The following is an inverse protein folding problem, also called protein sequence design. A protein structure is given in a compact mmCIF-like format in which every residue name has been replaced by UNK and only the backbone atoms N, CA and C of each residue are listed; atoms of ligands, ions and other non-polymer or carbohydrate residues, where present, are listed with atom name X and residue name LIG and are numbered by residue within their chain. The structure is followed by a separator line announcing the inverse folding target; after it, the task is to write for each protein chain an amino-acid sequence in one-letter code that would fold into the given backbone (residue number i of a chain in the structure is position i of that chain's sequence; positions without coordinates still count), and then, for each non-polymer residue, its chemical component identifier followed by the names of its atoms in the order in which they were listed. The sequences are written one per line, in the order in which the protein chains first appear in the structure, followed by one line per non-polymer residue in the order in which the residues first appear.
data_IF_031262949855
#
_entry.id   IF_031262949855
#
_cell.length_a   1.000
_cell.length_b   1.000
_cell.length_c   1.000
_cell.angle_alpha   90.00
_cell.angle_beta   90.00
_cell.angle_gamma   90.00
#
_symmetry.space_group_name_H-M   'P 1'
#
loop_
_entity.id
_entity.type
_entity.pdbx_description
1 polymer ?
#
# COMPACT_ATOMS: atom_id res chain seq x y z
N UNK A 1 15.18 9.27 9.48
CA UNK A 1 14.54 9.71 10.70
C UNK A 1 13.01 8.91 10.60
N UNK A 2 12.60 8.04 10.89
CA UNK A 2 11.38 7.77 10.46
C UNK A 2 10.63 8.02 11.52
N UNK A 3 10.51 7.97 12.40
CA UNK A 3 10.01 8.37 13.65
C UNK A 3 8.46 9.31 13.29
N UNK A 4 9.31 10.61 12.55
CA UNK A 4 8.40 11.37 12.45
C UNK A 4 7.35 11.40 11.91
N UNK A 5 7.45 10.58 10.76
CA UNK A 5 6.62 9.57 9.76
C UNK A 5 5.70 9.01 10.44
N UNK A 6 6.16 7.42 10.79
CA UNK A 6 5.45 6.93 11.81
C UNK A 6 4.31 7.81 12.79
N UNK A 7 4.58 8.73 13.17
CA UNK A 7 3.61 9.87 14.39
C UNK A 7 2.68 10.46 13.42
N UNK A 8 2.75 10.38 11.94
CA UNK A 8 1.86 10.77 10.94
C UNK A 8 0.91 9.67 10.23
N UNK A 9 0.82 8.73 10.80
CA UNK A 9 0.58 7.11 10.00
C UNK A 9 -0.36 6.45 11.54
N UNK A 10 0.56 6.22 12.63
CA UNK A 10 -0.29 6.39 14.24
C UNK A 10 -0.73 7.02 14.79
N UNK A 11 -2.01 7.23 15.68
CA UNK A 11 -2.02 7.92 16.56
C UNK A 11 -1.28 8.12 17.94
N UNK A 12 -2.15 8.78 18.75
CA UNK A 12 -1.56 9.01 19.95
C UNK A 12 -1.21 8.29 20.82
N UNK A 13 -1.94 7.16 20.78
CA UNK A 13 -2.72 6.08 21.58
C UNK A 13 -1.59 4.79 20.71
N UNK A 14 -0.63 4.84 19.87
CA UNK A 14 -0.04 3.68 19.03
C UNK A 14 -0.77 2.94 18.49
N UNK A 15 -2.18 3.22 18.04
CA UNK A 15 -3.09 2.50 16.97
C UNK A 15 -3.18 3.30 15.79
N UNK A 16 -3.60 2.83 14.98
CA UNK A 16 -3.45 3.15 13.32
C UNK A 16 -5.20 2.70 12.60
N UNK A 17 -5.92 3.60 11.65
CA UNK A 17 -6.80 3.10 11.09
C UNK A 17 -6.35 3.69 9.97
N UNK A 18 -5.92 2.72 9.03
CA UNK A 18 -5.79 2.80 7.66
C UNK A 18 -6.68 2.76 6.63
N UNK A 19 -7.14 3.62 5.55
CA UNK A 19 -7.99 3.38 4.73
C UNK A 19 -7.22 3.14 3.14
N UNK A 20 -7.72 1.73 2.88
CA UNK A 20 -7.36 1.50 1.77
C UNK A 20 -7.81 2.03 0.02
N UNK A 21 -7.67 3.01 -0.47
CA UNK A 21 -7.88 3.65 -1.66
C UNK A 21 -6.98 3.22 -3.32
N UNK A 22 -6.41 1.95 -3.71
CA UNK A 22 -5.79 1.76 -4.30
C UNK A 22 -6.22 0.91 -4.92
N UNK A 23 -7.58 0.06 -4.81
CA UNK A 23 -8.34 -0.73 -5.53
C UNK A 23 -8.24 -0.36 -6.88
N UNK A 24 -8.77 0.52 -7.06
CA UNK A 24 -8.79 1.35 -8.48
C UNK A 24 -8.03 0.99 -9.43
N UNK A 25 -6.53 0.54 -9.03
CA UNK A 25 -5.61 0.53 -10.45
C UNK A 25 -6.05 -1.08 -10.35
N UNK A 26 -6.61 -1.83 -9.90
CA UNK A 26 -7.22 -2.71 -10.63
C UNK A 26 -8.40 -3.30 -10.97
N UNK A 27 -9.24 -2.56 -10.41
CA UNK A 27 -10.64 -2.50 -10.56
C UNK A 27 -11.48 -1.24 -11.27
N UNK A 28 -10.38 -0.75 -11.34
CA UNK A 28 -10.92 0.84 -12.93
C UNK A 28 -12.10 1.48 -11.08
N UNK A 29 -12.86 2.48 -11.34
CA UNK A 29 -13.50 3.16 -10.77
C UNK A 29 -15.08 2.35 -10.02
N UNK A 30 -14.42 1.93 -8.86
CA UNK A 30 -15.58 0.56 -8.40
C UNK A 30 -16.75 1.63 -7.32
N UNK A 31 -17.39 0.63 -6.70
CA UNK A 31 -18.67 1.55 -6.10
C UNK A 31 -18.05 2.40 -4.32
N UNK A 32 -18.35 3.23 -4.56
CA UNK A 32 -17.62 3.96 -3.21
C UNK A 32 -16.79 4.67 -3.28
N UNK A 33 -15.93 4.80 -4.76
CA UNK A 33 -14.90 5.34 -5.18
C UNK A 33 -14.82 5.96 -6.00
N UNK A 34 -16.12 6.26 -6.98
CA UNK A 34 -16.43 6.79 -8.27
C UNK A 34 -16.30 8.16 -8.40
N UNK A 35 -16.60 8.90 -7.36
CA UNK A 35 -15.59 10.69 -6.85
C UNK A 35 -14.66 9.89 -5.74
N UNK A 36 -13.73 10.18 -6.11
CA UNK A 36 -12.64 10.02 -5.23
C UNK A 36 -12.14 10.89 -4.47
N UNK A 37 -12.34 12.39 -4.84
CA UNK A 37 -12.21 13.79 -4.03
C UNK A 37 -13.20 13.85 -2.68
N UNK A 38 -14.60 13.12 -2.96
CA UNK A 38 -15.46 13.52 -2.18
C UNK A 38 -15.37 11.87 -0.73
N UNK A 39 -14.73 10.81 -1.84
CA UNK A 39 -14.34 9.43 -0.32
C UNK A 39 -13.14 9.99 -0.27
N UNK A 40 -12.32 10.61 -0.30
CA UNK A 40 -10.99 10.99 0.59
C UNK A 40 -11.53 12.26 1.57
N UNK A 41 -12.31 13.67 0.91
CA UNK A 41 -13.00 13.67 2.27
C UNK A 41 -13.84 13.14 3.45
N UNK A 42 -14.88 12.24 3.02
CA UNK A 42 -15.47 11.33 3.75
C UNK A 42 -14.89 10.98 4.88
N UNK A 43 -13.14 10.29 4.43
CA UNK A 43 -12.73 9.14 5.32
C UNK A 43 -11.79 10.40 6.15
N UNK A 44 -11.68 11.43 5.39
CA UNK A 44 -10.35 12.27 6.21
C UNK A 44 -11.69 12.55 7.47
N UNK A 45 -12.91 13.34 6.91
CA UNK A 45 -13.77 13.79 8.27
C UNK A 45 -14.20 12.31 8.93
N UNK A 46 -14.10 11.33 8.81
CA UNK A 46 -14.40 10.24 9.37
C UNK A 46 -12.95 9.56 10.84
N UNK A 47 -12.18 10.24 10.46
CA UNK A 47 -10.78 10.26 11.58
C UNK A 47 -9.77 9.57 11.22
N UNK A 48 -9.49 8.95 10.02
CA UNK A 48 -8.72 7.88 9.60
C UNK A 48 -7.11 8.44 9.88
N UNK A 49 -6.40 7.91 10.55
CA UNK A 49 -5.38 8.07 10.99
C UNK A 49 -4.32 8.08 9.79
N UNK A 50 -4.54 7.35 8.39
CA UNK A 50 -3.85 7.41 7.29
C UNK A 50 -4.66 6.80 6.12
N UNK A 51 -4.52 7.21 4.94
CA UNK A 51 -4.90 6.42 3.52
C UNK A 51 -3.58 6.45 2.98
N UNK A 52 -3.84 4.80 2.81
CA UNK A 52 -3.12 4.21 1.36
C UNK A 52 -3.78 4.24 0.12
N UNK A 53 -3.16 4.77 -0.96
CA UNK A 53 -3.68 4.97 -2.36
C UNK A 53 -2.30 4.97 -3.37
N UNK A 54 -2.77 5.01 -4.96
CA UNK A 54 -1.88 4.98 -5.82
C UNK A 54 -1.31 6.56 -5.68
N UNK A 55 -0.17 6.33 -6.94
CA UNK A 55 0.84 7.70 -7.20
C UNK A 55 -0.33 9.09 -7.46
N UNK A 56 -1.34 8.67 -8.52
CA UNK A 56 -1.44 9.78 -9.48
C UNK A 56 -3.04 9.93 -8.60
N UNK A 57 -3.44 9.13 -7.67
CA UNK A 57 -4.44 10.08 -6.44
C UNK A 57 -3.99 10.94 -5.80
N UNK A 58 -2.46 10.67 -5.12
CA UNK A 58 -1.84 11.19 -4.45
C UNK A 58 -1.24 12.37 -5.03
N UNK A 59 -1.04 12.18 -6.06
CA UNK A 59 -0.35 13.81 -6.75
C UNK A 59 -1.40 14.63 -6.76
N UNK A 60 -3.55 14.11 -7.36
CA UNK A 60 -3.82 14.87 -7.96
C UNK A 60 -4.95 15.46 -6.84
N UNK A 61 -4.74 14.69 -5.74
CA UNK A 61 -5.65 15.08 -4.46
C UNK A 61 -4.76 15.39 -3.55
N UNK A 62 -3.88 16.09 -3.75
CA UNK A 62 -2.67 16.45 -2.52
C UNK A 62 -3.48 17.30 -1.81
N UNK A 63 -3.95 18.33 -1.73
CA UNK A 63 -4.70 19.48 -0.72
C UNK A 63 -5.47 18.27 -0.06
N UNK A 64 -6.68 17.34 -0.28
CA UNK A 64 -6.92 16.62 0.44
C UNK A 64 -6.77 15.90 1.34
N UNK A 65 -5.14 15.25 1.01
CA UNK A 65 -4.36 14.28 1.73
C UNK A 65 -3.65 15.30 3.00
N UNK A 66 -3.57 16.36 2.63
CA UNK A 66 -2.52 17.69 3.08
C UNK A 66 -2.32 16.85 4.61
N UNK A 67 -3.70 16.75 5.47
CA UNK A 67 -3.70 16.90 6.78
C UNK A 67 -3.82 15.12 7.41
N UNK A 68 -4.06 14.25 6.67
CA UNK A 68 -4.10 12.46 6.95
C UNK A 68 -2.18 12.02 6.39
N UNK A 69 -2.26 11.19 7.36
CA UNK A 69 -0.75 9.78 7.20
C UNK A 69 -0.99 9.46 5.42
N UNK A 70 0.04 9.91 4.63
CA UNK A 70 -0.05 9.27 3.33
C UNK A 70 1.23 8.36 2.72
N UNK A 71 -0.14 6.76 2.32
CA UNK A 71 0.89 5.88 2.24
C UNK A 71 0.79 5.81 0.65
N UNK A 72 1.78 5.21 -0.44
CA UNK A 72 2.05 5.03 -1.56
C UNK A 72 2.11 4.18 -2.30
N UNK A 73 0.80 3.42 -2.62
CA UNK A 73 1.45 2.09 -3.19
C UNK A 73 2.10 1.95 -4.32
N UNK A 74 3.53 1.79 -4.05
CA UNK A 74 4.55 1.35 -5.18
C UNK A 74 4.47 0.44 -5.77
N UNK A 75 4.26 -0.60 -5.94
CA UNK A 75 3.64 -1.81 -6.76
C UNK A 75 2.48 -1.79 -7.46
N UNK A 76 2.10 -3.37 -7.63
CA UNK A 76 0.83 -3.51 -8.35
C UNK A 76 0.36 -4.75 -9.15
N UNK A 77 -0.85 -5.16 -9.51
CA UNK A 77 -1.06 -6.20 -10.10
C UNK A 77 -1.64 -5.93 -11.40
N UNK A 78 -1.99 -6.84 -12.69
CA UNK A 78 -2.77 -6.61 -13.39
C UNK A 78 -3.90 -5.92 -13.13
N UNK A 79 -4.31 -5.26 -14.19
CA UNK A 79 -6.06 -4.99 -14.10
C UNK A 79 -6.81 -6.12 -14.54
N UNK A 80 -8.35 -6.16 -14.05
CA UNK A 80 -8.93 -6.79 -14.13
C UNK A 80 -9.92 -7.11 -15.82
N UNK A 81 -9.18 -6.36 -16.74
CA UNK A 81 -9.10 -6.46 -17.97
C UNK A 81 -8.36 -7.83 -18.51
N UNK A 82 -7.59 -8.15 -17.89
CA UNK A 82 -6.62 -9.63 -18.28
C UNK A 82 -6.53 -10.69 -17.86
N UNK A 83 -6.47 -11.85 -17.79
CA UNK A 83 -6.45 -12.87 -17.07
C UNK A 83 -5.96 -12.72 -15.30
N UNK A 84 -7.59 -13.17 -14.25
CA UNK A 84 -6.80 -12.90 -12.77
C UNK A 84 -5.14 -13.27 -12.54
N UNK A 85 -4.20 -12.65 -12.63
CA UNK A 85 -2.52 -12.85 -12.48
C UNK A 85 -2.40 -13.50 -11.22
N UNK A 86 -1.24 -14.31 -11.00
CA UNK A 86 -0.70 -14.78 -8.97
C UNK A 86 -0.47 -13.22 -8.20
N UNK A 87 -0.52 -12.13 -9.26
CA UNK A 87 0.09 -11.09 -8.02
C UNK A 87 1.42 -10.02 -8.56
N UNK A 88 1.28 -9.39 -7.27
CA UNK A 88 2.18 -8.16 -8.29
C UNK A 88 3.16 -8.20 -9.33
N UNK A 89 3.50 -7.37 -10.36
CA UNK A 89 3.94 -7.05 -11.25
C UNK A 89 5.37 -6.53 -11.67
N UNK A 90 6.01 -6.21 -10.11
CA UNK A 90 7.53 -5.51 -10.35
C UNK A 90 6.89 -3.54 -9.53
N UNK A 91 7.95 -3.10 -9.64
CA UNK A 91 8.02 -1.69 -8.87
C UNK A 91 7.26 -0.76 -9.95
N UNK A 92 6.35 0.10 -9.77
CA UNK A 92 5.98 1.41 -10.74
C UNK A 92 6.58 2.57 -10.36
N UNK A 93 7.29 2.55 -9.47
CA UNK A 93 7.99 3.95 -8.50
C UNK A 93 8.93 3.58 -8.04
N UNK A 94 9.90 4.55 -7.28
CA UNK A 94 10.67 4.10 -5.87
C UNK A 94 10.33 4.88 -4.87
N UNK A 95 11.10 4.80 -3.78
CA UNK A 95 11.67 5.53 -2.32
C UNK A 95 11.41 6.60 -2.64
N UNK A 96 12.34 7.43 -3.71
CA UNK A 96 12.71 8.78 -3.91
C UNK A 96 11.58 9.55 -4.80
N UNK A 97 10.79 9.09 -5.36
CA UNK A 97 9.64 9.71 -6.18
C UNK A 97 8.84 9.62 -4.79
N UNK A 98 8.17 8.54 -4.23
CA UNK A 98 7.29 8.59 -2.62
C UNK A 98 7.79 9.61 -1.95
N UNK A 99 9.25 10.36 -1.53
CA UNK A 99 9.53 11.35 -0.61
C UNK A 99 8.66 12.48 -1.68
N UNK A 100 9.20 12.94 -2.93
CA UNK A 100 9.08 13.72 -3.31
C UNK A 100 7.58 14.35 -3.71
N UNK A 101 6.62 13.24 -3.79
CA UNK A 101 5.04 13.41 -3.23
C UNK A 101 4.87 13.86 -2.14
N UNK A 102 5.53 13.57 -0.94
CA UNK A 102 5.58 14.26 0.05
C UNK A 102 4.63 12.46 1.16
N UNK A 103 4.65 11.51 0.56
CA UNK A 103 4.21 10.18 1.13
C UNK A 103 5.41 10.29 2.61
N UNK A 104 4.52 9.47 3.07
CA UNK A 104 4.59 9.53 5.30
C UNK A 104 5.17 7.79 5.36
N UNK A 105 4.88 6.90 4.13
CA UNK A 105 5.35 5.71 3.81
C UNK A 105 4.77 5.40 2.42
N UNK A 106 5.85 4.17 1.85
CA UNK A 106 5.49 3.22 0.61
C UNK A 106 5.07 2.22 1.39
N UNK A 107 4.11 1.12 0.28
CA UNK A 107 3.48 -0.16 1.01
C UNK A 107 4.29 -0.90 -0.55
N UNK A 108 4.31 -2.34 -0.59
CA UNK A 108 4.61 -2.80 -1.30
C UNK A 108 3.97 -4.51 -1.15
N UNK A 109 4.01 -4.83 -1.92
CA UNK A 109 3.41 -6.58 -1.79
C UNK A 109 4.46 -8.00 -1.70
N UNK A 110 4.27 -8.47 -0.84
CA UNK A 110 5.11 -9.59 -0.94
C UNK A 110 4.35 -10.92 -1.22
N UNK A 111 4.46 -12.28 -1.67
CA UNK A 111 3.71 -13.28 -1.60
C UNK A 111 3.65 -14.86 -1.53
N UNK A 112 3.97 -15.02 0.05
CA UNK A 112 4.89 -15.88 0.71
C UNK A 112 4.22 -17.38 0.18
N UNK A 113 4.78 -18.12 -0.28
CA UNK A 113 4.03 -19.51 -0.62
C UNK A 113 3.13 -19.41 -2.10
N UNK A 114 3.54 -18.49 -3.11
CA UNK A 114 3.19 -18.31 -4.19
C UNK A 114 4.22 -18.65 -4.99
N UNK A 115 3.98 -18.76 -6.33
CA UNK A 115 5.04 -18.96 -7.38
C UNK A 115 5.85 -17.96 -7.98
N UNK A 116 5.48 -16.61 -7.22
CA UNK A 116 6.34 -15.35 -7.14
C UNK A 116 6.79 -14.68 -5.72
N UNK A 117 7.15 -16.05 -4.94
CA UNK A 117 7.34 -15.48 -3.38
C UNK A 117 8.92 -14.72 -3.74
N UNK A 118 9.65 -15.73 -4.52
CA UNK A 118 11.19 -15.08 -4.09
C UNK A 118 11.05 -13.62 -4.49
N UNK A 119 10.95 -13.25 -5.94
CA UNK A 119 10.71 -11.89 -6.67
C UNK A 119 10.06 -11.18 -5.40
N UNK A 120 8.82 -11.32 -4.90
CA UNK A 120 8.12 -9.94 -4.46
C UNK A 120 9.02 -10.24 -3.14
N UNK A 121 9.20 -11.07 -2.20
CA UNK A 121 10.46 -10.83 -1.44
C UNK A 121 11.33 -9.82 -1.22
N UNK A 122 12.46 -9.86 -2.64
CA UNK A 122 13.57 -9.51 -3.44
C UNK A 122 13.34 -8.05 -3.25
N UNK A 123 12.16 -7.61 -4.25
CA UNK A 123 11.15 -6.62 -4.34
C UNK A 123 11.20 -5.29 -3.15
N UNK A 124 10.33 -6.40 -1.81
CA UNK A 124 10.47 -6.09 -0.59
C UNK A 124 11.78 -5.89 -0.45
N UNK A 125 12.64 -6.72 0.06
CA UNK A 125 14.16 -6.49 0.30
C UNK A 125 14.54 -5.22 0.37
N UNK A 126 14.86 -4.72 -1.47
CA UNK A 126 15.13 -3.57 -2.05
C UNK A 126 14.50 -2.79 -1.66
N UNK A 127 13.64 -2.24 -1.80
CA UNK A 127 12.63 -1.15 -1.41
C UNK A 127 12.92 -0.71 -0.04
N UNK A 128 12.75 -1.63 0.22
CA UNK A 128 12.94 -1.20 1.86
C UNK A 128 14.52 -0.69 2.47
N UNK A 129 15.39 -1.46 1.73
CA UNK A 129 16.70 -0.76 1.89
C UNK A 129 17.21 0.38 1.41
N UNK A 130 16.65 0.70 0.00
CA UNK A 130 16.56 1.88 -0.40
C UNK A 130 15.30 3.25 0.67
N UNK A 131 14.78 2.85 0.60
CA UNK A 131 13.51 3.54 1.17
C UNK A 131 14.38 4.07 2.81
N UNK A 132 14.81 2.72 3.60
CA UNK A 132 15.35 3.23 4.59
C UNK A 132 16.24 4.31 4.21
N UNK A 133 16.92 4.53 3.94
CA UNK A 133 18.10 5.52 3.14
C UNK A 133 17.84 6.82 2.92
N UNK A 134 16.66 6.86 3.04
CA UNK A 134 15.61 8.41 3.28
C UNK A 134 14.88 8.84 4.16
N UNK A 135 15.00 7.58 4.62
CA UNK A 135 14.07 7.73 6.13
C UNK A 135 12.50 7.24 6.15
N UNK A 136 12.42 6.56 4.85
CA UNK A 136 10.86 6.05 4.94
C UNK A 136 10.61 4.79 5.02
N UNK A 137 9.59 4.96 5.67
CA UNK A 137 8.89 3.58 6.12
C UNK A 137 8.35 2.56 4.81
N UNK A 138 8.44 1.48 4.96
CA UNK A 138 7.64 0.79 4.26
C UNK A 138 6.99 -0.25 5.08
N UNK A 139 5.91 -0.23 4.48
CA UNK A 139 4.82 -1.31 4.96
C UNK A 139 4.67 -2.44 3.42
N UNK A 140 5.02 -3.76 3.96
CA UNK A 140 5.23 -4.84 3.57
C UNK A 140 3.41 -5.88 3.92
N UNK A 141 2.60 -5.72 2.42
CA UNK A 141 1.43 -6.14 2.45
C UNK A 141 1.86 -7.65 1.63
N UNK A 142 1.74 -8.64 3.08
CA UNK A 142 1.78 -9.87 3.25
C UNK A 142 0.75 -10.65 2.64
N UNK A 143 0.63 -11.42 1.67
CA UNK A 143 -0.58 -12.01 0.70
C UNK A 143 -0.30 -13.72 0.78
N UNK A 144 -0.40 -14.41 1.55
CA UNK A 144 0.16 -15.68 1.95
C UNK A 144 -0.46 -16.68 0.55
N UNK A 145 0.41 -17.44 -0.26
CA UNK A 145 -0.36 -18.04 -1.58
C UNK A 145 -0.66 -16.84 -2.59
N UNK A 146 -0.54 -15.63 -2.35
CA UNK A 146 -1.06 -14.92 -3.12
C UNK A 146 -2.48 -14.63 -3.58
N UNK A 147 -3.33 -13.87 -4.73
CA UNK A 147 -4.49 -13.68 -4.70
C UNK A 147 -5.35 -15.07 -5.40
N UNK A 148 -4.24 -16.09 -5.64
CA UNK A 148 -4.99 -16.89 -6.15
C UNK A 148 -5.13 -18.30 -5.61
N UNK A 149 -4.66 -18.13 -4.04
CA UNK A 149 -3.91 -19.48 -3.22
C UNK A 149 -5.30 -19.82 -2.49
N UNK A 150 -5.24 -21.18 -2.32
CA UNK A 150 -6.28 -21.76 -1.73
C UNK A 150 -6.81 -21.21 -0.44
N UNK A 151 -8.04 -22.00 0.43
CA UNK A 151 -8.20 -21.26 1.50
C UNK A 151 -7.36 -21.59 2.97
N UNK A 152 -6.38 -22.38 2.08
CA UNK A 152 -6.00 -22.77 3.49
C UNK A 152 -4.60 -21.84 3.65
N UNK A 153 -4.52 -21.13 2.97
CA UNK A 153 -2.94 -19.95 3.27
C UNK A 153 -4.20 -18.81 3.63
N UNK A 154 -4.90 -18.60 4.07
CA UNK A 154 -5.64 -17.30 4.45
C UNK A 154 -6.02 -17.93 6.30
N UNK A 155 -5.31 -19.15 6.68
CA UNK A 155 -5.51 -19.64 7.79
C UNK A 155 -4.51 -18.98 8.98
N UNK A 156 -4.29 -19.00 10.32
CA UNK A 156 -3.73 -17.67 11.18
C UNK A 156 -1.96 -18.42 11.51
N UNK A 157 -2.02 -19.40 10.60
CA UNK A 157 -0.65 -20.33 10.69
C UNK A 157 0.27 -19.66 9.54
N UNK A 158 -0.33 -19.27 8.42
CA UNK A 158 0.35 -18.95 6.82
C UNK A 158 0.09 -17.77 7.29
N UNK A 159 -0.52 -16.89 8.27
CA UNK A 159 -0.43 -15.58 8.82
C UNK A 159 0.46 -15.58 9.05
N UNK A 160 1.11 -15.82 10.25
CA UNK A 160 1.77 -15.78 10.90
C UNK A 160 3.67 -16.22 10.43
N UNK A 161 3.43 -16.91 9.31
CA UNK A 161 4.83 -17.70 8.75
C UNK A 161 5.07 -16.32 7.87
N UNK A 162 3.97 -15.42 7.20
CA UNK A 162 4.01 -14.50 6.09
C UNK A 162 4.67 -13.30 6.83
N UNK A 163 4.46 -13.05 7.96
CA UNK A 163 4.30 -12.03 8.82
C UNK A 163 6.12 -11.39 8.96
#
# INVERSE_FOLDING_TARGET
MTIRRLNRIFASDGRTVIIALDHGLIDGPCEGFKDVGATIAAVVAGGADAILTSFGIAEKFATELSRVGLIVRSDGAETNLGTASGGSLGQFFGPADAVRLGADALVVTALPGSDKEAATLENLAHTTAEAHRLGLPVLGEMVPGGFNGGPELRGTHAVALAA
#
